data_IF_191679080408
#
_entry.id   IF_191679080408
#
_cell.length_a   1.000
_cell.length_b   1.000
_cell.length_c   1.000
_cell.angle_alpha   90.00
_cell.angle_beta   90.00
_cell.angle_gamma   90.00
#
_symmetry.space_group_name_H-M   'P 1'
#
loop_
_entity.id
_entity.type
_entity.pdbx_description
1 polymer ?
#
# COMPACT_ATOMS: atom_id res chain seq x y z
N UNK A 1 -14.24 24.81 15.63
CA UNK A 1 -14.85 24.57 15.02
C UNK A 1 -15.04 23.10 14.49
N UNK A 2 -16.24 22.02 15.30
CA UNK A 2 -16.06 20.69 14.69
C UNK A 2 -16.23 20.61 13.33
N UNK A 3 -15.74 20.27 12.30
CA UNK A 3 -16.02 19.65 11.17
C UNK A 3 -17.10 18.63 10.80
N UNK A 4 -17.93 18.35 10.45
CA UNK A 4 -19.47 17.69 10.06
C UNK A 4 -18.57 16.32 10.11
N UNK A 5 -19.54 15.34 9.96
CA UNK A 5 -18.89 13.72 9.65
C UNK A 5 -19.17 13.89 7.84
N UNK A 6 -17.41 13.57 7.39
CA UNK A 6 -17.68 13.45 5.91
C UNK A 6 -17.86 12.28 5.71
N UNK A 7 -18.73 11.74 4.64
CA UNK A 7 -19.45 10.16 4.82
C UNK A 7 -18.47 9.65 3.58
N UNK A 8 -17.47 9.11 4.24
CA UNK A 8 -16.62 8.31 3.29
C UNK A 8 -17.25 6.80 3.53
N UNK A 9 -17.65 6.32 2.41
CA UNK A 9 -17.89 4.98 1.89
C UNK A 9 -17.42 4.12 1.83
N UNK A 10 -17.40 2.89 2.51
CA UNK A 10 -16.77 1.29 2.21
C UNK A 10 -17.70 0.48 1.33
N UNK A 11 -17.31 0.43 -0.11
CA UNK A 11 -17.99 -0.68 -0.73
C UNK A 11 -18.27 -2.14 -0.12
N UNK A 12 -17.38 -2.51 1.18
CA UNK A 12 -18.03 -3.64 2.25
C UNK A 12 -18.27 -2.73 3.34
N UNK A 13 -19.06 -3.52 4.26
CA UNK A 13 -19.08 -3.17 5.67
C UNK A 13 -17.32 -3.60 6.48
N UNK A 14 -16.62 -2.55 7.01
CA UNK A 14 -15.40 -2.93 8.00
C UNK A 14 -14.74 -2.31 9.42
N UNK A 15 -16.29 -2.86 10.15
CA UNK A 15 -16.30 -1.50 11.33
C UNK A 15 -15.14 -1.12 12.07
N UNK A 16 -13.69 -2.29 11.95
CA UNK A 16 -12.66 -1.59 12.75
C UNK A 16 -11.68 -1.34 11.36
N UNK A 17 -12.05 -0.13 10.17
CA UNK A 17 -11.64 0.72 9.80
C UNK A 17 -11.85 2.00 10.71
N UNK A 18 -10.17 2.97 10.78
CA UNK A 18 -10.94 4.07 11.45
C UNK A 18 -10.50 5.00 10.22
N UNK A 19 -10.64 6.15 9.93
CA UNK A 19 -10.76 6.87 8.89
C UNK A 19 -10.75 8.46 9.45
N UNK A 20 -9.42 9.31 9.33
CA UNK A 20 -9.07 10.70 9.44
C UNK A 20 -8.68 11.17 8.43
N UNK A 21 -9.92 12.16 8.06
CA UNK A 21 -9.71 13.88 7.26
C UNK A 21 -9.14 15.06 7.32
N UNK A 22 -8.15 15.21 6.83
CA UNK A 22 -7.52 16.51 6.74
C UNK A 22 -8.13 17.40 5.59
N UNK A 23 -8.16 18.46 5.78
CA UNK A 23 -7.67 19.57 4.16
C UNK A 23 -6.74 20.81 5.07
N UNK A 24 -5.58 20.26 3.99
CA UNK A 24 -4.55 20.73 3.93
C UNK A 24 -3.47 20.92 2.57
N UNK A 25 -3.50 22.04 1.98
CA UNK A 25 -3.69 22.11 0.36
C UNK A 25 -4.28 21.24 -0.59
N UNK A 26 -5.21 20.26 -0.56
CA UNK A 26 -5.87 19.85 -0.49
C UNK A 26 -6.54 18.35 0.43
N UNK A 27 -7.45 17.35 -0.22
CA UNK A 27 -7.77 16.69 0.50
C UNK A 27 -6.89 15.42 0.93
N UNK A 28 -6.66 15.02 2.20
CA UNK A 28 -5.77 14.22 2.42
C UNK A 28 -6.37 13.31 3.49
N UNK A 29 -6.71 11.93 3.66
CA UNK A 29 -7.38 11.06 4.03
C UNK A 29 -6.02 9.43 4.72
N UNK A 30 -6.20 9.70 5.62
CA UNK A 30 -5.28 8.18 6.73
C UNK A 30 -6.40 6.95 7.12
N UNK A 31 -6.02 6.01 6.77
CA UNK A 31 -7.04 5.43 6.60
C UNK A 31 -5.79 4.00 7.99
N UNK A 32 -6.37 3.70 8.70
CA UNK A 32 -6.16 2.63 9.85
C UNK A 32 -7.11 1.62 9.69
N UNK A 33 -6.39 0.06 9.71
CA UNK A 33 -6.74 -0.98 10.10
C UNK A 33 -6.60 -1.43 11.29
N UNK A 34 -7.95 -1.08 12.09
CA UNK A 34 -7.51 -1.47 13.76
C UNK A 34 -7.86 -3.01 14.33
N UNK A 35 -8.19 -3.86 12.93
CA UNK A 35 -8.24 -5.59 13.25
C UNK A 35 -7.07 -5.69 13.60
N UNK A 36 -7.19 -6.92 14.72
CA UNK A 36 -6.20 -7.48 14.77
C UNK A 36 -5.69 -9.16 14.36
N UNK A 37 -6.54 -9.52 13.33
CA UNK A 37 -6.35 -10.92 12.13
C UNK A 37 -7.16 -10.21 10.57
N UNK A 38 -8.39 -9.54 11.00
CA UNK A 38 -8.43 -9.31 9.59
C UNK A 38 -8.05 -8.58 8.58
N UNK A 39 -7.78 -8.71 7.32
CA UNK A 39 -7.22 -7.44 6.21
C UNK A 39 -8.21 -7.02 5.78
N UNK A 40 -8.30 -5.94 5.29
CA UNK A 40 -8.94 -5.52 4.41
C UNK A 40 -8.25 -5.20 3.38
N UNK A 41 -9.48 -5.21 2.12
CA UNK A 41 -9.44 -5.19 0.71
C UNK A 41 -10.71 -4.68 0.03
N UNK A 42 -10.79 -3.76 -0.49
CA UNK A 42 -11.57 -2.70 -1.05
C UNK A 42 -11.80 -1.88 -2.15
N UNK A 43 -12.94 -1.28 -2.09
CA UNK A 43 -12.58 0.45 -2.77
C UNK A 43 -13.64 1.19 -1.76
N UNK A 44 -12.78 2.56 -1.49
CA UNK A 44 -13.66 3.44 -0.76
C UNK A 44 -14.03 4.72 -1.57
N UNK A 45 -15.19 4.87 -1.22
CA UNK A 45 -15.51 5.99 -1.85
C UNK A 45 -15.13 7.43 -1.38
N UNK A 46 -14.41 8.40 -1.84
CA UNK A 46 -13.69 9.43 -1.48
C UNK A 46 -14.72 10.41 -1.57
N UNK A 47 -15.15 11.41 -1.14
CA UNK A 47 -15.63 13.10 -1.04
C UNK A 47 -14.93 13.76 -1.88
N UNK A 48 -14.85 13.52 -3.40
CA UNK A 48 -13.91 13.98 -3.72
C UNK A 48 -14.49 14.49 -5.13
N UNK A 49 -13.94 15.51 -6.23
CA UNK A 49 -14.20 14.90 -7.78
C UNK A 49 -14.06 14.17 -8.07
N UNK A 50 -14.08 13.35 -9.11
CA UNK A 50 -14.23 12.16 -9.50
C UNK A 50 -13.26 12.39 -10.80
N UNK A 51 -12.72 13.64 -11.10
CA UNK A 51 -11.45 14.20 -12.18
C UNK A 51 -10.40 14.22 -11.05
N UNK A 52 -10.18 14.06 -10.05
CA UNK A 52 -9.27 14.53 -8.82
C UNK A 52 -8.50 13.12 -9.20
N UNK A 53 -6.71 13.47 -9.42
CA UNK A 53 -6.07 12.27 -9.23
C UNK A 53 -5.85 12.32 -7.43
N UNK A 54 -5.51 10.52 -7.34
CA UNK A 54 -4.94 10.63 -5.80
C UNK A 54 -3.95 9.57 -5.64
N UNK A 55 -2.99 10.24 -4.80
CA UNK A 55 -1.68 9.56 -4.51
C UNK A 55 -1.61 8.67 -3.05
N UNK A 56 -1.03 7.53 -2.91
CA UNK A 56 -0.37 7.11 -2.02
C UNK A 56 0.71 7.51 -1.34
N UNK A 57 0.77 8.14 -0.18
CA UNK A 57 2.02 8.74 0.57
C UNK A 57 2.56 7.67 1.30
N UNK A 58 3.69 7.29 1.17
CA UNK A 58 4.77 6.60 2.53
C UNK A 58 5.35 7.50 3.12
N UNK A 59 5.13 7.85 4.14
CA UNK A 59 5.65 9.01 5.52
C UNK A 59 6.92 8.24 5.81
N UNK A 60 7.59 6.97 5.68
CA UNK A 60 8.66 6.39 5.79
C UNK A 60 9.83 6.57 4.65
N UNK A 61 9.38 6.40 3.50
CA UNK A 61 10.74 6.78 2.55
C UNK A 61 10.21 7.91 2.02
N UNK A 62 9.32 9.21 2.59
CA UNK A 62 8.83 10.24 1.83
C UNK A 62 8.33 10.10 0.44
N UNK A 63 7.56 9.47 -0.06
CA UNK A 63 7.51 8.65 -1.29
C UNK A 63 6.07 9.17 -1.90
N UNK A 64 5.58 9.50 -3.03
CA UNK A 64 4.12 9.22 -3.35
C UNK A 64 4.24 8.10 -4.61
N UNK A 65 3.19 7.12 -4.44
CA UNK A 65 2.63 6.43 -5.72
C UNK A 65 1.68 6.63 -6.02
N UNK A 66 1.24 6.10 -6.93
CA UNK A 66 -0.11 6.96 -7.94
C UNK A 66 -1.13 5.93 -7.44
N UNK A 67 -2.09 6.21 -7.17
CA UNK A 67 -3.20 5.34 -6.20
C UNK A 67 -4.15 4.69 -7.39
N UNK A 68 -4.59 3.49 -7.60
CA UNK A 68 -5.44 2.86 -8.53
C UNK A 68 -7.11 3.38 -8.03
N UNK A 69 -7.53 4.55 -8.88
CA UNK A 69 -8.66 4.79 -8.80
C UNK A 69 -9.88 4.39 -9.72
N UNK A 70 -10.97 4.53 -10.02
CA UNK A 70 -12.02 4.07 -10.71
C UNK A 70 -13.32 5.26 -10.85
N UNK A 71 -13.71 5.92 -11.21
CA UNK A 71 -14.44 6.69 -11.91
C UNK A 71 -16.09 5.95 -11.89
N UNK A 72 -16.73 5.90 -11.14
CA UNK A 72 -18.44 4.81 -10.81
C UNK A 72 -19.10 6.23 -11.10
N UNK A 73 -19.93 6.41 -12.19
CA UNK A 73 -20.69 7.91 -12.13
C UNK A 73 -20.86 8.85 -11.04
N UNK A 74 -19.67 9.82 -11.70
CA UNK A 74 -18.35 10.36 -11.33
C UNK A 74 -18.55 10.74 -10.11
N UNK A 75 -18.32 9.83 -9.19
CA UNK A 75 -17.64 9.11 -8.01
C UNK A 75 -16.83 8.59 -7.82
N UNK A 76 -15.36 9.00 -7.25
CA UNK A 76 -14.09 8.33 -7.09
C UNK A 76 -14.33 7.11 -5.98
N UNK A 77 -13.51 5.79 -6.44
CA UNK A 77 -13.38 4.79 -5.84
C UNK A 77 -11.71 4.87 -5.97
N UNK A 78 -11.58 4.99 -4.71
CA UNK A 78 -9.66 4.08 -4.33
C UNK A 78 -9.53 2.74 -3.71
N UNK A 79 -8.94 2.36 -4.65
CA UNK A 79 -8.61 0.59 -4.20
C UNK A 79 -7.77 0.42 -3.24
N UNK A 80 -8.15 0.03 -1.96
CA UNK A 80 -7.46 0.14 -0.70
C UNK A 80 -7.03 -1.52 0.10
N UNK A 81 -6.34 -1.90 0.28
CA UNK A 81 -5.55 -2.69 0.72
C UNK A 81 -4.72 -2.58 2.14
N UNK A 82 -5.28 -2.85 3.50
CA UNK A 82 -4.49 -2.38 4.54
C UNK A 82 -4.42 -4.15 5.77
N UNK A 83 -3.29 -5.03 5.87
CA UNK A 83 -3.52 -5.47 6.65
C UNK A 83 -3.46 -5.65 8.27
N UNK A 84 -3.76 -6.11 8.85
CA UNK A 84 -3.72 -6.36 10.44
C UNK A 84 -2.64 -4.91 10.63
N UNK A 85 -3.21 -3.85 11.84
CA UNK A 85 -2.95 -2.96 12.03
C UNK A 85 -1.98 -1.84 11.62
N UNK A 86 -2.13 -1.52 10.16
CA UNK A 86 -2.01 -1.44 9.13
C UNK A 86 -2.46 0.16 8.86
N UNK A 87 -1.82 1.38 8.47
CA UNK A 87 -2.20 2.43 7.89
C UNK A 87 -1.57 3.17 6.07
N UNK A 88 -3.01 3.69 5.92
CA UNK A 88 -2.55 3.98 4.40
C UNK A 88 -2.37 5.41 4.75
N UNK A 89 -1.67 6.16 3.65
CA UNK A 89 -2.27 7.77 3.90
C UNK A 89 -2.62 8.19 2.26
N UNK A 90 -3.71 8.72 1.41
CA UNK A 90 -4.32 9.16 0.81
C UNK A 90 -4.28 10.45 0.51
N UNK A 91 -3.84 10.98 -0.82
CA UNK A 91 -4.45 12.49 -1.14
C UNK A 91 -3.89 12.76 -2.53
N UNK A 92 -4.81 13.76 -2.66
CA UNK A 92 -5.02 14.99 -3.98
C UNK A 92 -3.46 15.03 -4.46
N UNK A 93 -2.96 14.69 -5.46
CA UNK A 93 -1.67 14.57 -5.99
C UNK A 93 -1.92 16.29 -6.64
N UNK A 94 -0.77 17.21 -5.62
CA UNK A 94 -0.61 18.31 -6.16
C UNK A 94 0.84 18.37 -7.18
N UNK A 95 0.67 18.62 -8.32
CA UNK A 95 2.14 18.55 -9.32
C UNK A 95 3.04 17.99 -9.10
N UNK A 96 3.24 17.15 -8.15
CA UNK A 96 4.34 16.24 -7.77
C UNK A 96 3.97 14.62 -8.58
N UNK A 97 5.67 14.42 -9.84
CA UNK A 97 5.19 13.30 -10.59
C UNK A 97 5.28 11.96 -9.82
N UNK A 98 4.15 11.80 -9.53
CA UNK A 98 3.98 10.26 -8.87
C UNK A 98 5.36 9.41 -9.96
N UNK A 99 6.36 8.72 -8.87
CA UNK A 99 7.16 8.14 -10.02
C UNK A 99 6.89 6.49 -10.21
N UNK A 100 5.91 5.98 -9.49
CA UNK A 100 5.95 4.31 -9.27
C UNK A 100 4.37 4.63 -9.18
N UNK A 101 3.78 3.24 -9.79
CA UNK A 101 2.65 2.79 -8.97
C UNK A 101 2.59 2.36 -7.66
N UNK A 102 1.73 2.45 -6.25
CA UNK A 102 1.73 2.12 -5.10
C UNK A 102 1.48 0.22 -5.10
N UNK A 103 2.57 0.03 -4.52
CA UNK A 103 1.80 -1.54 -4.23
C UNK A 103 1.53 -1.87 -2.93
N UNK A 104 1.06 -2.59 -3.04
CA UNK A 104 0.39 -2.93 -1.04
C UNK A 104 1.65 -3.61 -0.52
N UNK A 105 1.38 -3.89 1.04
CA UNK A 105 2.44 -3.98 2.02
C UNK A 105 2.69 -5.85 1.43
N UNK A 106 1.58 -6.55 1.55
CA UNK A 106 1.38 -8.00 1.66
C UNK A 106 2.25 -7.78 -0.17
N UNK A 107 2.48 -7.42 -1.34
CA UNK A 107 2.74 -7.54 -2.53
C UNK A 107 4.33 -6.99 -1.92
N UNK A 108 4.80 -6.11 -1.24
CA UNK A 108 6.20 -5.77 -0.70
C UNK A 108 6.76 -7.19 0.21
N UNK A 109 6.06 -7.82 0.71
CA UNK A 109 6.49 -8.80 1.84
C UNK A 109 6.59 -10.30 0.95
N UNK A 110 5.69 -10.25 -0.30
CA UNK A 110 5.64 -11.40 -1.05
C UNK A 110 6.72 -11.44 -1.51
N UNK A 111 7.38 -10.10 -2.48
CA UNK A 111 8.54 -10.13 -2.91
C UNK A 111 9.41 -10.55 -2.59
N UNK A 112 9.61 -9.85 -1.21
CA UNK A 112 10.74 -10.21 -0.11
C UNK A 112 10.99 -11.70 -0.07
N UNK A 113 9.94 -12.33 0.43
CA UNK A 113 9.95 -13.74 0.67
C UNK A 113 10.56 -14.58 -0.66
N UNK A 114 10.09 -14.19 -1.84
CA UNK A 114 10.77 -14.87 -3.42
C UNK A 114 12.37 -14.92 -3.65
N UNK A 115 12.37 -13.18 -3.63
CA UNK A 115 14.25 -12.73 -2.92
C UNK A 115 14.98 -13.66 -2.20
N UNK A 116 14.37 -14.16 -1.20
CA UNK A 116 15.13 -14.71 0.27
C UNK A 116 14.88 -16.38 -0.17
N UNK A 117 14.31 -16.80 -1.23
CA UNK A 117 14.39 -18.24 -1.75
C UNK A 117 15.26 -18.20 -2.93
N UNK A 118 15.24 -17.25 -3.51
CA UNK A 118 16.64 -17.53 -4.70
C UNK A 118 17.96 -17.16 -4.43
N UNK A 119 17.85 -16.15 -3.07
CA UNK A 119 18.87 -16.00 -2.32
C UNK A 119 19.80 -17.54 -1.60
N UNK A 120 19.00 -17.55 -0.95
CA UNK A 120 19.13 -19.19 -0.14
C UNK A 120 19.68 -20.42 -1.15
N UNK A 121 19.35 -20.57 -2.41
CA UNK A 121 19.69 -21.05 -3.41
C UNK A 121 21.35 -20.86 -3.84
N UNK A 122 21.27 -19.31 -3.51
CA UNK A 122 23.00 -19.46 -3.90
C UNK A 122 24.21 -20.00 -2.98
N UNK A 123 23.93 -19.79 -1.30
CA UNK A 123 24.31 -20.20 -0.37
C UNK A 123 25.26 -21.75 -0.76
N UNK A 124 24.16 -22.68 -1.53
CA UNK A 124 24.25 -24.28 -1.16
C UNK A 124 25.06 -24.55 -2.60
N UNK A 125 25.08 -23.77 -3.90
CA UNK A 125 26.24 -23.56 -4.49
C UNK A 125 27.07 -23.88 -4.30
N UNK A 126 27.83 -23.02 -3.70
CA UNK A 126 28.99 -22.52 -3.36
C UNK A 126 29.40 -23.38 -2.17
N UNK A 127 29.11 -24.20 -1.55
CA UNK A 127 29.94 -24.93 -0.81
C UNK A 127 29.90 -26.69 -1.63
N UNK A 128 29.38 -26.94 -2.63
CA UNK A 128 29.80 -28.27 -3.39
C UNK A 128 30.90 -27.63 -4.12
N UNK A 129 31.31 -26.63 -4.72
CA UNK A 129 32.47 -26.19 -5.19
C UNK A 129 33.55 -26.65 -4.78
N UNK A 130 33.31 -25.76 -3.33
CA UNK A 130 34.35 -25.91 -2.50
C UNK A 130 34.90 -27.13 -2.27
N UNK A 131 33.88 -28.43 -1.94
CA UNK A 131 33.84 -29.89 -1.24
C UNK A 131 34.43 -30.52 -2.90
N UNK A 132 34.60 -30.05 -4.08
CA UNK A 132 34.89 -30.75 -4.82
C UNK A 132 36.31 -30.56 -5.41
N UNK A 133 37.08 -29.45 -5.35
CA UNK A 133 37.93 -28.84 -4.77
C UNK A 133 38.87 -29.20 -4.25
N UNK A 134 38.44 -29.58 -3.10
CA UNK A 134 39.31 -30.14 -1.92
C UNK A 134 39.39 -31.66 -2.06
N UNK A 135 39.08 -32.38 -3.42
CA UNK A 135 38.78 -33.91 -3.78
C UNK A 135 39.91 -34.00 -4.58
N UNK A 136 40.64 -32.98 -5.12
CA UNK A 136 41.01 -33.35 -6.37
C UNK A 136 42.60 -33.56 -6.31
N UNK A 137 42.69 -32.05 -5.00
CA UNK A 137 44.34 -32.08 -4.29
C UNK A 137 44.60 -33.67 -3.34
N UNK A 138 43.93 -34.38 -3.77
CA UNK A 138 44.86 -35.36 -3.22
C UNK A 138 45.00 -36.96 -3.85
#
# INVERSE_FOLDING_TARGET
>A
MAAGILKISLDRPFPQMNVYHYKKNGQIFMFQNESADEVFYGNVLLPVSSEAKMVYYDAYEDRYGDAVCADRDGQLFVKLELEPGESAVVMEKQSVAGTVPHRSKREIIQACRQTFRTTGRFGLRQRKIIRNLKRRFR
#
